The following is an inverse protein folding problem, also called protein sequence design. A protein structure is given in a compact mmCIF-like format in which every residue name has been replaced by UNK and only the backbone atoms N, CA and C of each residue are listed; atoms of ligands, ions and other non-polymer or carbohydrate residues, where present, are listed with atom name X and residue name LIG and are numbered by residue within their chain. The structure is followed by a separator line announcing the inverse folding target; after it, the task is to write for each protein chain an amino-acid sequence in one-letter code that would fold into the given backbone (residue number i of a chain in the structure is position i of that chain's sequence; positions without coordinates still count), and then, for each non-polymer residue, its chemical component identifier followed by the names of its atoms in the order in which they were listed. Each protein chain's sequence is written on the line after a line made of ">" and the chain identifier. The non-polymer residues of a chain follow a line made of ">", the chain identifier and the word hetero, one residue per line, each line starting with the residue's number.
data_IF_367868307441
#
_entry.id   IF_367868307441
#
_cell.length_a   1.000
_cell.length_b   1.000
_cell.length_c   1.000
_cell.angle_alpha   90.00
_cell.angle_beta   90.00
_cell.angle_gamma   90.00
#
_symmetry.space_group_name_H-M   'P 1'
#
loop_
_entity.id
_entity.type
_entity.pdbx_description
1 polymer ?
#
# COMPACT_ATOMS: atom_id res chain seq x y z
N UNK A 1 -1.17 -28.65 40.49
CA UNK A 1 -1.75 -27.51 40.41
C UNK A 1 -0.25 -26.43 40.54
N UNK A 2 0.27 -26.37 39.72
CA UNK A 2 0.98 -24.97 38.99
C UNK A 2 0.91 -24.31 37.70
N UNK A 3 0.26 -22.98 37.67
CA UNK A 3 -0.18 -22.09 36.60
C UNK A 3 0.93 -21.19 36.79
N UNK A 4 2.15 -21.08 35.61
CA UNK A 4 3.08 -20.26 35.60
C UNK A 4 3.55 -19.98 34.30
N UNK A 5 3.66 -18.49 33.74
CA UNK A 5 3.72 -17.92 32.54
C UNK A 5 4.67 -18.24 31.86
N UNK A 6 4.07 -18.41 30.27
CA UNK A 6 4.87 -18.17 29.10
C UNK A 6 4.03 -17.03 28.19
N UNK A 7 4.17 -15.94 28.39
CA UNK A 7 3.84 -14.48 27.67
C UNK A 7 4.78 -13.37 27.74
N UNK A 8 5.62 -13.58 26.68
CA UNK A 8 6.76 -12.56 26.52
C UNK A 8 7.56 -13.24 25.54
N UNK A 9 6.97 -12.58 23.90
CA UNK A 9 7.54 -13.00 22.35
C UNK A 9 6.68 -12.62 21.80
N UNK A 10 6.39 -11.09 21.32
CA UNK A 10 6.18 -10.82 20.56
C UNK A 10 6.03 -9.27 20.52
N UNK A 11 6.07 -8.53 19.60
CA UNK A 11 6.20 -6.72 19.82
C UNK A 11 7.49 -5.93 20.38
N UNK A 12 8.71 -5.94 19.59
CA UNK A 12 9.47 -4.61 18.88
C UNK A 12 9.89 -4.63 17.33
N UNK A 13 8.78 -3.98 16.81
CA UNK A 13 9.02 -3.26 14.82
C UNK A 13 8.18 -1.64 15.48
N UNK A 14 8.74 -1.03 15.90
CA UNK A 14 8.46 0.31 16.19
C UNK A 14 9.28 1.25 15.69
N UNK A 15 8.99 1.71 14.73
CA UNK A 15 9.56 3.12 14.14
C UNK A 15 10.76 2.57 13.17
N UNK A 16 10.38 2.40 11.69
CA UNK A 16 11.17 2.73 10.91
C UNK A 16 11.09 3.97 10.37
N UNK A 17 12.13 4.86 10.30
CA UNK A 17 12.13 6.42 9.73
C UNK A 17 12.39 5.97 8.15
N UNK A 18 11.41 6.66 7.73
CA UNK A 18 11.62 6.37 6.29
C UNK A 18 12.81 7.40 5.26
N UNK A 19 13.33 8.00 6.45
CA UNK A 19 14.66 8.64 5.85
C UNK A 19 15.56 7.95 5.93
N UNK A 20 15.72 7.01 6.44
CA UNK A 20 17.19 6.19 6.29
C UNK A 20 16.63 5.23 5.25
N UNK A 21 15.72 4.47 4.89
CA UNK A 21 15.44 3.63 3.92
C UNK A 21 15.95 3.78 2.67
N UNK A 22 15.91 5.08 2.13
CA UNK A 22 16.64 5.35 1.07
C UNK A 22 17.82 5.45 0.97
N UNK A 23 18.60 5.50 2.07
CA UNK A 23 20.30 5.46 1.89
C UNK A 23 20.75 4.19 2.26
N UNK A 24 20.35 3.00 2.75
CA UNK A 24 20.53 1.77 2.68
C UNK A 24 20.46 0.86 1.78
N UNK A 25 19.88 1.32 0.10
CA UNK A 25 20.20 0.08 -0.72
C UNK A 25 21.46 0.88 -1.07
N UNK A 26 22.23 1.37 -1.04
CA UNK A 26 23.07 1.55 -1.63
C UNK A 26 24.67 1.42 -1.18
N UNK A 27 24.49 0.63 0.68
CA UNK A 27 25.86 0.22 1.08
C UNK A 27 25.75 -1.03 1.56
N UNK A 28 25.31 -2.25 1.50
CA UNK A 28 25.46 -3.36 1.77
C UNK A 28 25.76 -4.26 0.77
N UNK A 29 26.91 -5.08 0.76
CA UNK A 29 27.74 -5.94 0.41
C UNK A 29 27.16 -7.36 0.63
N UNK A 30 26.08 -8.02 0.16
CA UNK A 30 25.59 -8.72 0.45
C UNK A 30 26.52 -10.40 0.66
N UNK A 31 27.08 -10.75 1.46
CA UNK A 31 27.59 -12.18 1.40
C UNK A 31 26.78 -13.39 -0.09
N UNK A 32 27.91 -13.37 -0.78
CA UNK A 32 26.92 -14.34 -1.72
C UNK A 32 27.27 -15.93 -1.18
N UNK A 33 26.19 -16.74 -0.11
CA UNK A 33 26.24 -17.93 0.43
C UNK A 33 24.79 -18.36 0.31
N UNK A 34 24.66 -18.91 -1.22
CA UNK A 34 23.20 -20.34 -1.03
C UNK A 34 23.75 -21.54 -1.54
N UNK A 35 23.18 -22.20 -0.27
CA UNK A 35 23.58 -23.81 -0.77
C UNK A 35 22.24 -23.90 -1.77
N UNK A 36 22.90 -24.81 -2.67
CA UNK A 36 21.80 -25.03 -3.53
C UNK A 36 20.69 -25.93 -3.12
N UNK A 37 19.48 -25.58 -2.65
CA UNK A 37 18.70 -26.26 -2.08
C UNK A 37 17.66 -26.59 -3.62
N UNK A 38 17.88 -27.53 -3.81
CA UNK A 38 17.15 -28.21 -4.96
C UNK A 38 15.27 -28.98 -4.18
N UNK A 39 14.33 -27.78 -4.33
CA UNK A 39 12.69 -27.67 -4.08
C UNK A 39 12.00 -28.55 -4.62
N UNK A 40 11.89 -29.97 -4.38
CA UNK A 40 10.88 -30.56 -5.32
C UNK A 40 9.95 -29.80 -6.05
N UNK A 41 9.75 -29.99 -7.26
CA UNK A 41 8.78 -29.60 -8.45
C UNK A 41 7.32 -30.35 -7.60
N UNK A 42 6.90 -29.92 -6.55
CA UNK A 42 5.23 -30.17 -6.33
C UNK A 42 4.12 -29.43 -7.18
N UNK A 43 4.36 -30.67 -7.98
CA UNK A 43 3.38 -30.23 -9.06
C UNK A 43 1.93 -29.95 -8.21
N UNK A 44 1.53 -28.87 -8.40
CA UNK A 44 0.73 -28.20 -7.71
C UNK A 44 -0.63 -28.48 -7.93
N UNK A 45 -1.42 -29.61 -6.81
CA UNK A 45 -2.88 -30.40 -6.93
C UNK A 45 -3.43 -28.63 -6.74
N UNK A 46 -4.69 -28.60 -7.35
CA UNK A 46 -5.65 -27.62 -6.91
C UNK A 46 -5.90 -27.86 -5.88
N UNK A 47 -5.90 -27.06 -4.88
CA UNK A 47 -6.05 -27.97 -3.08
C UNK A 47 -7.48 -26.37 -3.53
N UNK A 48 -8.39 -27.29 -3.33
CA UNK A 48 -9.85 -26.31 -3.24
C UNK A 48 -9.55 -25.50 -2.33
N UNK A 49 -9.94 -24.26 -2.67
CA UNK A 49 -9.81 -23.17 -1.72
C UNK A 49 -11.01 -23.50 -0.81
N UNK A 50 -11.09 -23.21 0.75
CA UNK A 50 -12.17 -22.70 1.61
C UNK A 50 -12.99 -22.15 0.80
N UNK A 51 -14.22 -22.28 0.17
CA UNK A 51 -14.94 -21.59 -0.24
C UNK A 51 -15.17 -20.38 0.86
N UNK A 52 -14.75 -19.02 1.44
CA UNK A 52 -15.26 -18.24 2.21
C UNK A 52 -16.26 -17.59 1.55
N UNK A 53 -17.19 -17.33 2.64
CA UNK A 53 -18.25 -16.83 2.01
C UNK A 53 -18.26 -15.52 0.90
N UNK A 54 -19.18 -15.70 -0.42
CA UNK A 54 -18.95 -14.84 -1.23
C UNK A 54 -19.22 -13.25 -0.50
N UNK A 55 -18.50 -12.73 0.28
CA UNK A 55 -18.79 -11.22 0.95
C UNK A 55 -18.15 -10.49 -0.40
N UNK A 56 -19.64 -9.44 -0.98
CA UNK A 56 -19.97 -8.99 -2.14
C UNK A 56 -18.41 -7.96 -2.33
N UNK A 57 -17.56 -7.53 -3.08
CA UNK A 57 -17.01 -6.53 -2.69
C UNK A 57 -17.34 -5.24 -3.08
N UNK A 58 -16.82 -4.68 -1.88
CA UNK A 58 -17.30 -3.56 -1.93
C UNK A 58 -17.10 -2.87 -2.84
N UNK A 59 -18.06 -1.72 -3.30
CA UNK A 59 -17.60 -0.59 -4.31
C UNK A 59 -16.65 0.13 -3.52
N UNK A 60 -15.54 0.90 -4.14
CA UNK A 60 -14.69 1.76 -3.41
C UNK A 60 -15.31 2.94 -3.02
N UNK A 61 -16.48 3.54 -3.94
CA UNK A 61 -16.96 4.77 -3.64
C UNK A 61 -18.24 4.66 -2.14
N UNK A 62 -18.62 2.95 -2.38
CA UNK A 62 -19.61 2.79 -1.39
C UNK A 62 -18.85 2.80 0.54
N UNK A 63 -17.56 2.33 0.59
CA UNK A 63 -17.01 2.61 1.41
C UNK A 63 -17.31 3.34 2.65
N UNK A 64 -18.20 3.78 3.39
CA UNK A 64 -18.23 4.81 4.52
C UNK A 64 -16.79 4.90 5.60
N UNK A 65 -16.16 5.51 5.77
CA UNK A 65 -15.10 5.86 6.64
C UNK A 65 -15.69 5.48 7.73
N UNK A 66 -14.26 4.89 8.38
CA UNK A 66 -14.92 4.64 9.54
C UNK A 66 -16.03 3.18 9.96
N UNK A 67 -16.40 2.82 8.48
CA UNK A 67 -17.37 2.01 9.33
C UNK A 67 -17.31 0.71 9.30
N UNK A 68 -15.99 0.29 9.34
CA UNK A 68 -15.59 -1.63 9.94
C UNK A 68 -16.59 -2.27 9.16
N UNK A 69 -17.18 -2.04 8.09
CA UNK A 69 -18.07 -2.82 7.92
C UNK A 69 -17.73 -3.97 6.62
N UNK A 70 -16.55 -3.61 5.50
CA UNK A 70 -15.88 -4.25 4.90
C UNK A 70 -14.38 -4.83 5.24
N UNK A 71 -14.12 -5.25 7.00
CA UNK A 71 -12.76 -5.16 7.03
C UNK A 71 -12.19 -6.59 6.95
N UNK A 72 -13.27 -7.58 7.07
CA UNK A 72 -12.67 -9.11 6.94
C UNK A 72 -12.82 -9.59 5.74
N UNK A 73 -13.43 -8.73 4.45
CA UNK A 73 -13.52 -8.87 2.79
C UNK A 73 -11.93 -8.33 2.67
N UNK A 74 -11.93 -7.33 3.08
CA UNK A 74 -10.85 -5.86 2.09
C UNK A 74 -9.35 -6.51 2.40
N UNK A 75 -9.46 -7.48 3.96
CA UNK A 75 -8.14 -7.32 4.44
C UNK A 75 -7.79 -9.39 4.16
N UNK A 76 -9.09 -10.17 3.55
CA UNK A 76 -8.36 -10.88 2.97
C UNK A 76 -8.62 -10.91 1.72
N UNK A 77 -8.63 -9.81 0.94
CA UNK A 77 -8.37 -9.14 -0.54
C UNK A 77 -6.97 -8.94 -0.24
N UNK A 78 -6.83 -8.22 0.15
CA UNK A 78 -5.71 -7.90 0.56
C UNK A 78 -3.82 -8.88 0.65
N UNK A 79 -4.33 -10.06 1.68
CA UNK A 79 -3.69 -11.27 2.01
C UNK A 79 -3.33 -11.93 0.26
N UNK A 80 -4.18 -12.04 -0.18
CA UNK A 80 -4.63 -12.77 -1.74
C UNK A 80 -3.76 -12.14 -2.57
N UNK A 81 -4.06 -10.85 -2.31
CA UNK A 81 -3.16 -9.58 -3.18
C UNK A 81 -1.61 -9.94 -3.19
N UNK A 82 -1.22 -9.88 -2.15
CA UNK A 82 -0.37 -9.73 -1.61
C UNK A 82 0.52 -11.29 -1.72
N UNK A 83 0.08 -12.22 -1.25
CA UNK A 83 0.50 -13.81 -1.96
C UNK A 83 0.79 -13.88 -3.31
N UNK A 84 0.02 -13.43 -3.98
CA UNK A 84 0.07 -13.66 -5.84
C UNK A 84 1.81 -12.27 -6.26
N UNK A 85 2.01 -10.96 -5.38
CA UNK A 85 2.67 -10.53 -6.22
C UNK A 85 4.22 -11.14 -5.28
N UNK A 86 4.25 -12.09 -4.13
CA UNK A 86 5.03 -12.62 -3.86
C UNK A 86 5.79 -13.10 -4.39
N UNK A 87 4.68 -14.18 -5.37
CA UNK A 87 4.87 -15.18 -6.02
C UNK A 87 5.33 -14.93 -7.21
N UNK A 88 4.60 -13.86 -7.75
CA UNK A 88 4.89 -13.16 -9.40
C UNK A 88 6.67 -12.62 -9.31
N UNK A 89 7.19 -11.67 -8.21
CA UNK A 89 7.86 -11.55 -7.84
C UNK A 89 9.28 -12.44 -8.02
N UNK A 90 9.06 -13.78 -6.65
CA UNK A 90 9.83 -14.74 -6.91
C UNK A 90 9.95 -15.56 -8.42
N UNK A 91 9.04 -15.63 -9.11
CA UNK A 91 9.16 -16.85 -10.63
C UNK A 91 9.46 -15.46 -11.31
N UNK A 92 9.28 -14.13 -11.42
CA UNK A 92 9.48 -13.29 -12.96
C UNK A 92 10.60 -12.30 -12.72
N UNK A 93 10.91 -12.07 -11.46
CA UNK A 93 11.51 -11.23 -11.24
C UNK A 93 13.03 -11.26 -10.38
N UNK A 94 13.05 -12.36 -10.14
CA UNK A 94 13.90 -13.05 -9.13
C UNK A 94 15.64 -12.36 -9.42
N UNK A 95 15.41 -12.00 -11.20
CA UNK A 95 16.61 -11.94 -11.50
C UNK A 95 17.64 -10.20 -11.66
N UNK A 96 16.97 -9.17 -11.13
CA UNK A 96 16.68 -7.83 -11.19
C UNK A 96 17.53 -8.07 -10.08
N UNK A 97 18.19 -7.04 -10.01
CA UNK A 97 19.13 -6.09 -8.30
C UNK A 97 18.31 -5.84 -7.48
N UNK A 98 18.50 -5.95 -5.96
CA UNK A 98 17.54 -5.42 -5.21
C UNK A 98 16.59 -6.27 -4.81
N UNK A 99 16.21 -7.46 -5.78
CA UNK A 99 15.06 -8.33 -5.43
C UNK A 99 15.11 -8.94 -3.98
N UNK A 100 16.08 -9.46 -3.54
CA UNK A 100 16.26 -10.08 -1.98
C UNK A 100 15.74 -8.96 -1.21
N UNK A 101 15.93 -7.71 -0.94
CA UNK A 101 15.27 -6.82 -0.40
C UNK A 101 13.81 -6.40 -0.67
N UNK A 102 13.63 -6.01 -1.57
CA UNK A 102 12.12 -5.65 -2.04
C UNK A 102 11.60 -7.27 -1.68
N UNK A 103 11.90 -8.24 -2.05
CA UNK A 103 10.76 -9.44 -2.16
C UNK A 103 10.65 -9.59 -0.39
N UNK A 104 11.65 -9.64 0.38
CA UNK A 104 11.36 -9.60 1.85
C UNK A 104 10.71 -8.37 2.47
N UNK A 105 10.69 -7.38 1.51
CA UNK A 105 9.65 -6.36 2.27
C UNK A 105 7.99 -6.22 1.87
N UNK A 106 8.19 -7.16 0.72
CA UNK A 106 6.89 -7.65 0.20
C UNK A 106 6.41 -8.34 1.41
N UNK A 107 7.29 -9.87 1.54
CA UNK A 107 6.75 -10.51 2.29
C UNK A 107 6.45 -10.24 3.97
N UNK A 108 7.00 -9.47 4.40
CA UNK A 108 6.73 -8.55 5.33
C UNK A 108 5.72 -7.85 5.62
N UNK A 109 5.06 -7.29 4.24
CA UNK A 109 3.65 -6.40 4.14
C UNK A 109 1.95 -7.91 4.03
N UNK A 110 2.92 -8.90 3.58
CA UNK A 110 2.08 -10.07 2.84
C UNK A 110 1.89 -10.56 4.80
N UNK A 111 2.46 -10.63 6.09
CA UNK A 111 2.45 -10.97 6.91
C UNK A 111 1.52 -9.75 8.13
N UNK A 112 1.84 -8.96 7.90
CA UNK A 112 1.21 -7.39 8.16
C UNK A 112 -0.66 -7.88 7.23
N UNK A 113 -0.80 -7.86 6.65
CA UNK A 113 -2.19 -8.34 5.74
C UNK A 113 -2.83 -9.67 6.76
N UNK A 114 -1.77 -10.82 6.78
CA UNK A 114 -2.22 -11.96 8.06
C UNK A 114 -2.54 -11.34 9.26
N UNK A 115 -2.10 -10.85 9.44
CA UNK A 115 -1.82 -10.47 11.26
C UNK A 115 -3.17 -9.43 10.89
N UNK A 116 -3.56 -8.36 10.46
CA UNK A 116 -5.19 -7.87 10.61
C UNK A 116 -6.14 -8.77 10.21
N UNK A 117 -6.42 -9.58 9.06
CA UNK A 117 -7.01 -10.55 8.87
C UNK A 117 -7.51 -11.43 10.32
N UNK A 118 -6.88 -11.75 10.72
CA UNK A 118 -6.99 -12.53 12.26
C UNK A 118 -7.33 -11.95 13.36
N UNK A 119 -6.59 -10.73 13.39
CA UNK A 119 -6.79 -9.52 14.24
C UNK A 119 -8.54 -9.19 13.94
N UNK A 120 -9.17 -9.20 12.81
CA UNK A 120 -10.51 -7.90 12.29
C UNK A 120 -11.34 -8.01 13.07
N UNK A 121 -11.46 -9.58 13.76
CA UNK A 121 -12.90 -9.37 14.65
C UNK A 121 -12.51 -8.65 15.62
N UNK A 122 -11.43 -8.07 16.17
CA UNK A 122 -10.90 -7.57 17.97
C UNK A 122 -9.93 -6.72 17.31
N UNK A 123 -10.29 -5.82 16.20
CA UNK A 123 -9.17 -4.95 15.73
C UNK A 123 -9.66 -3.89 16.73
N UNK A 124 -8.37 -3.31 17.25
CA UNK A 124 -7.98 -1.79 18.04
C UNK A 124 -7.31 -0.96 17.03
N UNK A 125 -8.19 -0.01 17.17
CA UNK A 125 -8.41 1.01 15.84
C UNK A 125 -6.92 1.41 16.10
N UNK A 126 -6.48 2.36 16.99
CA UNK A 126 -4.92 2.82 17.37
C UNK A 126 -3.91 1.88 16.55
N UNK A 127 -4.20 0.42 16.66
CA UNK A 127 -2.68 -0.44 16.38
C UNK A 127 -2.91 -0.66 15.26
N UNK A 128 -4.31 -0.66 14.26
CA UNK A 128 -4.59 -0.93 13.13
C UNK A 128 -4.17 0.15 12.29
N UNK A 129 -4.42 1.29 12.86
CA UNK A 129 -3.91 2.47 12.19
C UNK A 129 -2.46 2.59 11.63
N UNK A 130 -1.74 2.14 13.13
CA UNK A 130 -0.25 2.40 12.38
C UNK A 130 0.26 1.13 11.72
N UNK A 131 -0.13 0.19 12.08
CA UNK A 131 -0.13 -0.63 11.03
C UNK A 131 -0.39 -0.82 9.27
N UNK A 132 -1.49 0.08 8.94
CA UNK A 132 -1.70 0.20 8.05
C UNK A 132 -1.01 1.83 7.06
N UNK A 133 -0.55 2.52 8.29
CA UNK A 133 -0.18 3.51 8.03
C UNK A 133 1.73 3.20 7.63
N UNK A 134 1.69 2.61 8.41
CA UNK A 134 2.86 1.46 8.38
C UNK A 134 3.02 0.66 6.51
N UNK A 135 2.44 -0.15 6.72
CA UNK A 135 2.21 -0.91 5.33
C UNK A 135 1.76 0.10 4.34
N UNK A 136 1.11 1.26 4.27
CA UNK A 136 0.95 2.43 2.63
C UNK A 136 2.46 2.95 2.62
N UNK A 137 3.48 3.33 3.55
CA UNK A 137 4.46 3.82 3.78
C UNK A 137 5.77 3.02 2.54
N UNK A 138 5.48 1.50 3.47
CA UNK A 138 6.63 0.50 2.90
C UNK A 138 5.94 -0.16 0.88
N UNK A 139 3.92 -0.18 1.03
CA UNK A 139 3.84 -0.34 0.03
C UNK A 139 4.12 1.10 -1.44
N UNK A 140 4.43 1.72 -1.32
CA UNK A 140 4.99 3.18 -2.12
C UNK A 140 6.55 2.96 -2.19
N UNK A 141 7.24 2.27 -1.04
CA UNK A 141 8.60 2.24 -1.31
C UNK A 141 8.54 1.19 -2.59
N UNK A 142 8.19 0.19 -2.08
CA UNK A 142 7.88 -1.60 -3.01
C UNK A 142 8.05 -0.69 -4.45
N UNK A 143 6.94 0.07 -4.46
CA UNK A 143 6.85 0.21 -5.68
C UNK A 143 7.56 1.43 -6.67
N UNK A 144 8.37 2.48 -5.68
CA UNK A 144 9.56 2.74 -6.48
C UNK A 144 10.87 1.71 -6.73
N UNK A 145 11.35 0.90 -5.76
CA UNK A 145 11.88 0.14 -6.12
C UNK A 145 11.54 -0.92 -7.63
N UNK A 146 10.67 -1.30 -7.14
CA UNK A 146 9.92 -2.58 -8.97
C UNK A 146 10.26 -2.07 -9.83
N UNK A 147 9.37 -0.29 -9.90
CA UNK A 147 9.05 0.31 -11.20
C UNK A 147 10.53 0.15 -12.61
N UNK A 148 11.86 0.61 -12.14
CA UNK A 148 12.55 -0.09 -13.34
C UNK A 148 13.03 -1.10 -13.38
N UNK A 149 12.08 -2.39 -12.57
CA UNK A 149 12.86 -3.47 -12.85
C UNK A 149 12.01 -4.13 -14.42
N UNK A 150 12.86 -5.65 -15.17
CA UNK A 150 12.42 -5.74 -16.08
C UNK A 150 11.94 -7.25 -15.91
N UNK A 151 10.82 -7.66 -16.89
CA UNK A 151 10.27 -9.00 -16.22
C UNK A 151 10.79 -9.92 -17.46
N UNK A 152 10.90 -11.19 -16.95
CA UNK A 152 11.32 -12.33 -17.49
C UNK A 152 10.41 -13.43 -17.07
N UNK A 153 9.73 -13.54 -18.15
CA UNK A 153 8.62 -14.30 -17.69
C UNK A 153 8.67 -15.98 -17.92
N UNK A 154 8.47 -16.38 -16.76
CA UNK A 154 8.98 -17.70 -16.63
C UNK A 154 7.70 -18.62 -15.93
N UNK A 155 6.67 -17.88 -15.48
CA UNK A 155 5.03 -18.65 -14.60
C UNK A 155 4.18 -17.42 -14.74
N UNK A 156 3.06 -17.18 -15.33
CA UNK A 156 1.60 -16.34 -14.81
C UNK A 156 1.44 -16.88 -13.88
N UNK A 157 1.18 -15.97 -12.97
CA UNK A 157 0.76 -15.66 -11.49
C UNK A 157 -0.35 -14.71 -11.93
N UNK A 158 -1.78 -14.86 -10.80
CA UNK A 158 -2.72 -14.25 -10.56
C UNK A 158 -3.19 -13.28 -12.32
N UNK A 159 -4.12 -12.94 -12.02
CA UNK A 159 -4.42 -11.79 -13.30
C UNK A 159 -3.32 -10.69 -13.62
N UNK A 160 -3.08 -10.16 -14.49
CA UNK A 160 -2.60 -9.33 -15.45
C UNK A 160 -0.77 -8.92 -15.05
N UNK A 161 0.10 -8.06 -14.88
CA UNK A 161 1.24 -7.68 -14.71
C UNK A 161 1.40 -7.14 -13.28
N UNK A 162 2.78 -7.31 -13.18
CA UNK A 162 3.05 -6.66 -11.86
C UNK A 162 2.58 -4.98 -11.28
N UNK A 163 2.59 -4.26 -12.39
CA UNK A 163 1.73 -3.22 -12.19
C UNK A 163 0.43 -2.97 -11.49
N UNK A 164 -0.64 -3.85 -12.45
CA UNK A 164 -1.78 -4.00 -12.13
C UNK A 164 -2.30 -4.62 -10.90
N UNK A 165 -1.06 -5.90 -10.56
CA UNK A 165 -1.07 -6.11 -9.19
C UNK A 165 -1.11 -4.91 -7.91
N UNK A 166 0.17 -4.33 -8.20
CA UNK A 166 0.58 -3.44 -7.44
C UNK A 166 -0.93 -2.50 -7.05
N UNK A 167 -1.53 -1.60 -8.25
CA UNK A 167 -2.22 -1.04 -8.09
C UNK A 167 -3.60 -1.67 -7.36
N UNK A 168 -4.10 -2.98 -7.75
CA UNK A 168 -5.32 -3.85 -7.27
C UNK A 168 -4.67 -3.29 -5.43
N UNK A 169 -2.98 -4.03 -5.04
CA UNK A 169 -2.94 -3.77 -3.43
C UNK A 169 -3.10 -2.42 -2.53
N UNK A 170 -2.49 -1.15 -4.04
CA UNK A 170 -2.81 -0.19 -3.61
C UNK A 170 -4.43 0.36 -3.20
N UNK A 171 -5.35 -0.31 -4.12
CA UNK A 171 -6.56 0.59 -4.05
C UNK A 171 -7.48 -0.38 -2.67
N UNK A 172 -6.84 -1.46 -2.83
CA UNK A 172 -7.40 -2.68 -1.51
C UNK A 172 -6.91 -1.89 -0.42
N UNK A 173 -5.81 -1.10 0.05
CA UNK A 173 -5.29 -0.96 1.07
C UNK A 173 -5.94 0.26 1.95
N UNK A 174 -6.03 1.31 0.57
CA UNK A 174 -6.62 2.36 0.64
C UNK A 174 -8.00 2.06 1.05
N UNK A 175 -9.06 1.27 0.09
CA UNK A 175 -10.37 0.64 0.94
C UNK A 175 -10.45 0.38 2.07
N UNK A 176 -9.56 -0.62 2.95
CA UNK A 176 -9.20 -0.73 3.88
C UNK A 176 -9.03 0.31 4.87
N UNK A 177 -8.36 1.44 4.60
CA UNK A 177 -7.27 2.16 5.66
C UNK A 177 -9.15 3.44 5.68
N UNK A 178 -10.13 3.24 4.76
CA UNK A 178 -11.00 4.35 4.53
C UNK A 178 -12.00 3.86 5.29
N UNK A 179 -12.42 2.16 5.27
CA UNK A 179 -13.05 1.53 5.82
C UNK A 179 -13.11 1.37 7.60
N UNK A 180 -11.71 1.08 8.26
CA UNK A 180 -11.49 1.22 9.62
C UNK A 180 -11.12 2.90 9.98
N UNK A 181 -11.15 3.83 9.31
CA UNK A 181 -11.59 5.01 9.51
C UNK A 181 -10.08 5.62 9.86
N UNK A 182 -8.85 5.08 9.12
CA UNK A 182 -7.70 5.83 8.79
C UNK A 182 -7.39 7.13 7.70
N UNK A 183 -7.10 7.95 8.51
CA UNK A 183 -6.88 9.28 7.84
C UNK A 183 -5.53 9.38 6.95
N UNK A 184 -5.78 9.04 5.36
CA UNK A 184 -4.00 9.09 4.85
C UNK A 184 -3.53 9.76 5.31
N UNK A 185 -2.04 9.64 5.28
CA UNK A 185 -0.80 9.91 5.64
C UNK A 185 -0.98 11.78 5.24
N UNK A 186 -1.06 12.85 6.27
CA UNK A 186 -1.45 14.33 5.36
C UNK A 186 0.05 14.61 5.29
N UNK A 187 0.15 14.91 3.95
CA UNK A 187 1.95 15.34 3.05
C UNK A 187 1.95 14.78 1.34
N UNK A 188 1.26 14.06 1.49
CA UNK A 188 1.56 13.52 -0.23
C UNK A 188 0.32 13.82 -1.09
N UNK A 189 -0.56 13.76 -1.07
CA UNK A 189 -1.80 14.26 -1.98
C UNK A 189 -2.43 15.26 -1.42
N UNK A 190 -2.38 16.70 -1.09
CA UNK A 190 -2.80 17.51 -0.95
C UNK A 190 -2.85 18.36 -2.20
N UNK A 191 -3.34 17.99 -3.02
CA UNK A 191 -4.14 19.12 -4.07
C UNK A 191 -4.00 21.02 -3.85
N UNK A 192 -2.84 21.38 -4.50
CA UNK A 192 -2.54 22.83 -3.94
C UNK A 192 -4.55 23.25 -3.93
N UNK A 193 -4.55 23.89 -2.52
CA UNK A 193 -5.89 24.89 -2.55
C UNK A 193 -6.20 25.31 -3.69
N UNK A 194 -7.56 24.98 -4.24
CA UNK A 194 -8.03 25.46 -5.06
C UNK A 194 -7.87 27.53 -5.04
N UNK A 195 -7.18 27.76 -6.35
CA UNK A 195 -6.51 29.34 -6.18
C UNK A 195 -8.14 30.14 -5.90
N UNK A 196 -7.71 30.70 -4.61
CA UNK A 196 -8.47 31.65 -3.62
C UNK A 196 -9.14 32.57 -4.31
N UNK A 197 -10.65 32.39 -4.73
CA UNK A 197 -11.13 33.51 -5.61
C UNK A 197 -10.63 35.44 -5.41
N UNK A 198 -10.17 35.46 -6.22
CA UNK A 198 -9.57 36.97 -6.36
C UNK A 198 -10.61 38.01 -6.35
N UNK A 199 -9.95 39.04 -5.18
CA UNK A 199 -11.38 39.66 -4.77
C UNK A 199 -11.59 40.81 -6.38
N UNK A 200 -12.77 40.35 -7.31
CA UNK A 200 -13.06 41.15 -8.23
C UNK A 200 -12.88 42.78 -7.78
N UNK A 201 -11.94 43.32 -8.46
CA UNK A 201 -11.54 45.11 -7.97
C UNK A 201 -12.88 45.30 -8.17
N UNK A 202 -13.70 46.43 -8.07
CA UNK A 202 -14.91 46.90 -8.10
C UNK A 202 -14.58 47.46 -9.62
N UNK A 203 -15.81 47.67 -10.43
CA UNK A 203 -15.73 48.04 -11.53
C UNK A 203 -15.13 49.59 -11.33
N UNK A 204 -14.04 49.85 -12.53
CA UNK A 204 -13.47 51.37 -12.63
C UNK A 204 -14.44 51.86 -12.82
N UNK A 205 -14.53 53.39 -12.38
CA UNK A 205 -15.85 54.62 -12.24
C UNK A 205 -15.63 54.79 -14.25
N UNK A 206 -16.31 55.65 -14.74
CA UNK A 206 -16.57 56.09 -15.86
C UNK A 206 -15.76 57.33 -15.76
N UNK A 207 -14.57 57.14 -16.80
CA UNK A 207 -13.56 58.42 -17.33
C UNK A 207 -14.46 59.89 -17.03
N UNK A 208 -14.21 61.20 -16.73
CA UNK A 208 -15.13 62.30 -17.21
C UNK A 208 -14.78 62.97 -18.49
N UNK A 209 -15.45 63.44 -19.16
CA UNK A 209 -15.60 63.29 -20.46
C UNK A 209 -15.12 65.08 -20.78
N UNK A 210 -14.26 65.44 -21.23
CA UNK A 210 -13.29 66.64 -21.92
C UNK A 210 -13.99 67.16 -22.50
N UNK A 211 -14.65 67.69 -22.29
CA UNK A 211 -15.16 69.01 -22.78
C UNK A 211 -13.95 70.09 -23.33
N UNK A 212 -14.56 70.41 -25.12
CA UNK A 212 -13.47 70.83 -25.60
C UNK A 212 -13.37 72.45 -25.54
N UNK A 213 -12.50 73.43 -25.41
CA UNK A 213 -12.70 74.68 -24.89
C UNK A 213 -12.47 75.39 -26.50
N UNK A 214 -13.97 76.10 -26.62
CA UNK A 214 -13.65 76.82 -28.26
C UNK A 214 -12.71 77.78 -27.23
N UNK A 215 -11.56 77.91 -28.80
CA UNK A 215 -10.60 79.33 -29.05
C UNK A 215 -11.59 79.89 -29.90
N UNK A 216 -11.45 81.15 -30.19
CA UNK A 216 -11.93 82.45 -30.32
C UNK A 216 -13.20 83.11 -30.20
#
# INVERSE_FOLDING_TARGET
>A
MTIRTVLTGLLTIAALNTDELHAQCLRRPVPSFYPTQSFPVHRTQLIAQPILPQEIAPDPDSIRFGACEHVPYLTGKLEFLLNDLCLDLYYNYSHNVEFQATYTETYSLLQTAKTLRVSAHRLNAVTAQRQLAGADALLKHICDCVMPWTRIHRRQVGLGGMQTRMKMVEETLCCLMKDIGVAPTPGLDQAPPPPTPIPHAPPAAPAPLSVPTRFR
#
